data_IF_526488983737
#
_entry.id   IF_526488983737
#
_cell.length_a   1.000
_cell.length_b   1.000
_cell.length_c   1.000
_cell.angle_alpha   90.00
_cell.angle_beta   90.00
_cell.angle_gamma   90.00
#
_symmetry.space_group_name_H-M   'P 1'
#
loop_
_entity.id
_entity.type
_entity.pdbx_description
1 polymer ?
#
# COMPACT_ATOMS: atom_id res chain seq x y z
N UNK A 1 -7.87 -10.69 16.40
CA UNK A 1 -7.54 -11.36 16.37
C UNK A 1 -6.16 -11.32 15.98
N UNK A 2 -5.36 -11.81 16.19
CA UNK A 2 -3.99 -11.80 15.72
C UNK A 2 -3.92 -12.35 13.96
N UNK A 3 -3.43 -11.62 13.15
CA UNK A 3 -2.59 -11.46 11.97
C UNK A 3 -2.24 -12.94 11.35
N UNK A 4 -2.20 -13.78 10.15
CA UNK A 4 -1.65 -14.86 10.15
C UNK A 4 -0.43 -14.61 9.55
N UNK A 5 0.96 -15.04 10.10
CA UNK A 5 2.18 -14.96 10.24
C UNK A 5 2.69 -14.64 8.48
N UNK A 6 2.09 -14.31 7.45
CA UNK A 6 1.84 -14.63 6.11
C UNK A 6 1.49 -13.48 5.88
N UNK A 7 0.18 -12.69 6.60
CA UNK A 7 -0.26 -11.33 6.42
C UNK A 7 0.38 -10.24 6.76
N UNK A 8 0.60 -10.63 8.20
CA UNK A 8 2.01 -9.21 8.77
C UNK A 8 3.23 -9.61 7.58
N UNK A 9 3.90 -10.83 7.35
CA UNK A 9 5.14 -10.28 5.98
C UNK A 9 4.66 -9.72 4.51
N UNK A 10 3.54 -9.89 4.27
CA UNK A 10 2.98 -9.70 3.09
C UNK A 10 3.25 -7.66 3.18
N UNK A 11 2.21 -7.64 4.53
CA UNK A 11 2.22 -5.81 4.96
C UNK A 11 3.46 -5.51 4.95
N UNK A 12 4.81 -5.64 5.36
CA UNK A 12 5.72 -5.52 5.58
C UNK A 12 6.76 -5.30 4.25
N UNK A 13 5.94 -6.33 3.30
CA UNK A 13 6.71 -6.35 1.74
C UNK A 13 5.82 -5.00 1.29
N UNK A 14 4.72 -4.67 1.17
CA UNK A 14 4.16 -3.65 1.10
C UNK A 14 4.79 -2.50 1.28
N UNK A 15 4.80 -2.00 2.18
CA UNK A 15 5.49 -1.05 2.95
C UNK A 15 6.57 -0.92 2.49
N UNK A 16 7.41 -1.83 2.47
CA UNK A 16 8.67 -1.80 1.83
C UNK A 16 8.57 -1.17 0.11
N UNK A 17 8.21 -1.85 -0.25
CA UNK A 17 7.80 -1.37 -1.71
C UNK A 17 7.83 -0.25 -1.79
N UNK A 18 6.31 0.26 -1.20
CA UNK A 18 5.51 1.67 -1.20
C UNK A 18 7.22 2.40 -0.75
N UNK A 19 7.80 2.43 0.06
CA UNK A 19 9.55 2.94 0.48
C UNK A 19 10.13 3.27 -0.71
N UNK A 20 10.77 2.09 -0.92
CA UNK A 20 11.50 2.35 -2.32
C UNK A 20 10.58 3.00 -3.32
N UNK A 21 9.89 2.98 -3.63
CA UNK A 21 8.93 3.54 -4.99
C UNK A 21 9.27 4.75 -4.81
N UNK A 22 8.72 4.95 -3.83
CA UNK A 22 8.87 6.78 -3.43
C UNK A 22 10.04 7.63 -3.41
N UNK A 23 11.35 6.51 -2.92
CA UNK A 23 12.80 7.20 -2.84
C UNK A 23 13.19 7.21 -4.84
N UNK A 24 12.80 6.86 -5.42
CA UNK A 24 12.60 6.64 -6.95
C UNK A 24 12.55 8.11 -7.51
N UNK A 25 11.63 8.91 -6.62
CA UNK A 25 11.41 10.22 -7.22
C UNK A 25 12.08 11.48 -6.47
N UNK A 26 13.18 10.77 -5.53
CA UNK A 26 14.07 11.76 -5.00
C UNK A 26 15.10 12.33 -6.21
N UNK A 27 15.31 10.75 -6.94
CA UNK A 27 16.54 10.94 -8.33
C UNK A 27 15.83 11.97 -9.19
N UNK A 28 16.45 12.13 -10.40
CA UNK A 28 16.16 13.00 -11.79
C UNK A 28 17.00 12.43 -12.75
N UNK A 29 16.21 12.64 -13.99
CA UNK A 29 15.90 12.38 -15.32
C UNK A 29 16.94 11.07 -15.44
N UNK A 30 16.19 9.76 -14.89
CA UNK A 30 15.92 8.25 -15.22
C UNK A 30 14.30 7.83 -15.74
N UNK A 31 14.12 6.95 -16.00
CA UNK A 31 12.66 6.48 -16.73
C UNK A 31 12.37 5.32 -15.27
N UNK A 32 13.15 5.46 -14.30
CA UNK A 32 12.39 3.98 -12.95
C UNK A 32 10.99 5.02 -12.28
N UNK A 33 10.86 6.41 -12.54
CA UNK A 33 9.87 7.30 -12.25
C UNK A 33 8.33 7.00 -12.47
N UNK A 34 8.63 6.51 -13.83
CA UNK A 34 7.42 5.82 -14.56
C UNK A 34 6.87 4.35 -14.14
N UNK A 35 7.93 3.72 -14.20
CA UNK A 35 7.55 2.62 -13.00
C UNK A 35 6.37 2.36 -11.67
N UNK A 36 7.70 3.28 -10.98
CA UNK A 36 7.70 3.95 -9.56
C UNK A 36 5.81 4.48 -9.30
N UNK A 37 5.43 5.33 -10.35
CA UNK A 37 4.14 5.66 -10.73
C UNK A 37 3.25 4.83 -10.70
N UNK A 38 3.18 4.20 -11.57
CA UNK A 38 2.18 3.20 -11.52
C UNK A 38 1.83 2.12 -10.42
N UNK A 39 3.10 1.36 -9.94
CA UNK A 39 2.89 0.78 -8.90
C UNK A 39 2.48 1.31 -7.29
N UNK A 40 2.69 2.71 -6.98
CA UNK A 40 1.86 3.49 -6.30
C UNK A 40 0.62 3.67 -6.50
N UNK A 41 -0.15 3.78 -7.84
CA UNK A 41 -1.18 4.32 -8.01
C UNK A 41 -1.91 2.72 -8.30
N UNK A 42 -1.26 1.63 -8.24
CA UNK A 42 -2.14 0.22 -8.29
C UNK A 42 -2.32 0.08 -5.92
N UNK A 43 -1.00 0.54 -5.54
CA UNK A 43 -1.59 0.40 -4.07
C UNK A 43 -2.26 1.37 -3.84
N UNK A 44 -2.75 2.42 -4.35
CA UNK A 44 -3.39 3.55 -3.91
C UNK A 44 -4.90 2.85 -4.09
N UNK A 45 -4.90 2.32 -5.29
CA UNK A 45 -6.31 1.70 -5.78
C UNK A 45 -6.44 0.34 -4.86
N UNK A 46 -5.85 -0.20 -4.14
CA UNK A 46 -5.78 -1.38 -3.39
C UNK A 46 -5.91 -1.00 -1.62
N UNK A 47 -5.93 0.02 -1.07
CA UNK A 47 -5.94 1.29 0.02
C UNK A 47 -7.66 1.59 -0.23
N UNK A 48 -8.06 1.95 -1.76
CA UNK A 48 -9.32 2.87 -1.94
C UNK A 48 -10.58 1.02 -1.48
N UNK A 49 -9.77 -0.12 -1.94
CA UNK A 49 -10.68 -0.95 -2.51
C UNK A 49 -11.12 -1.32 -0.68
N UNK A 50 -9.93 -1.77 0.00
CA UNK A 50 -9.68 -2.25 0.94
C UNK A 50 -10.88 -1.35 2.30
N UNK A 51 -10.66 -0.14 2.22
CA UNK A 51 -11.77 0.98 2.87
C UNK A 51 -13.39 1.28 2.23
N UNK A 52 -13.45 0.42 1.05
CA UNK A 52 -14.67 0.34 0.98
C UNK A 52 -15.30 -1.15 1.05
N UNK A 53 -14.38 -2.02 1.46
CA UNK A 53 -15.13 -3.42 1.78
C UNK A 53 -15.32 -3.26 3.03
N UNK A 54 -14.26 -2.71 4.30
CA UNK A 54 -14.47 -2.43 5.25
C UNK A 54 -15.91 -1.75 6.08
N UNK A 55 -16.41 -0.76 4.77
CA UNK A 55 -17.61 0.33 4.94
C UNK A 55 -18.70 -0.63 4.46
N UNK A 56 -18.43 -1.34 3.28
CA UNK A 56 -19.61 -2.47 2.57
C UNK A 56 -19.81 -3.58 3.96
N UNK A 57 -18.89 -4.00 4.61
CA UNK A 57 -18.96 -4.95 5.36
C UNK A 57 -19.65 -4.52 6.50
N UNK A 58 -19.58 -3.19 7.35
CA UNK A 58 -19.82 -2.62 8.25
C UNK A 58 -18.42 -2.78 9.78
N UNK A 59 -17.50 -2.79 9.01
CA UNK A 59 -16.03 -3.35 10.00
C UNK A 59 -15.20 -2.22 9.92
N UNK A 60 -15.56 -0.89 10.13
CA UNK A 60 -14.74 0.44 10.42
C UNK A 60 -13.79 0.17 11.27
N UNK A 61 -13.74 -0.21 12.11
CA UNK A 61 -13.01 -0.44 13.33
C UNK A 61 -11.35 -1.40 12.62
N UNK A 62 -11.80 -1.82 11.46
CA UNK A 62 -10.34 -2.82 10.82
C UNK A 62 -9.86 -2.05 8.94
N UNK A 63 -10.60 -0.45 9.60
CA UNK A 63 -9.38 0.41 8.11
C UNK A 63 -8.19 0.50 7.76
N UNK A 64 -7.93 0.12 9.53
CA UNK A 64 -6.07 0.60 9.78
C UNK A 64 -5.59 -0.74 9.31
N UNK A 65 -6.11 -1.76 9.27
CA UNK A 65 -5.66 -3.29 9.32
C UNK A 65 -4.58 -3.58 7.87
N UNK A 66 -5.18 -3.15 6.78
CA UNK A 66 -4.16 -3.59 5.66
C UNK A 66 -4.02 -2.41 4.57
N UNK A 67 -4.31 -1.28 5.01
CA UNK A 67 -3.85 0.47 4.59
C UNK A 67 -2.27 0.50 4.82
N UNK A 68 -1.35 0.70 3.60
CA UNK A 68 -0.20 1.10 3.63
C UNK A 68 0.12 2.56 3.20
N UNK A 69 0.43 3.41 4.50
CA UNK A 69 0.58 4.56 4.04
C UNK A 69 1.64 5.05 2.92
N UNK A 70 1.86 6.25 1.87
CA UNK A 70 1.95 6.76 0.80
C UNK A 70 3.12 7.90 1.05
N UNK A 71 2.11 8.47 2.29
CA UNK A 71 3.22 9.69 2.71
C UNK A 71 3.35 9.73 4.39
#
# INVERSE_FOLDING_TARGET
MSYGESQMLDKAFYEEEVRRLCLAFEQQFHYGVFFAYMRLREQEIRNLMWISECVAQNQKSRIHDSVVYMF
#
